data_IF_985097247454
#
_entry.id   IF_985097247454
#
_cell.length_a   1.000
_cell.length_b   1.000
_cell.length_c   1.000
_cell.angle_alpha   90.00
_cell.angle_beta   90.00
_cell.angle_gamma   90.00
#
_symmetry.space_group_name_H-M   'P 1'
#
loop_
_entity.id
_entity.type
_entity.pdbx_description
1 polymer ?
#
# COMPACT_ATOMS: atom_id res chain seq x y z
N UNK A 1 32.36 8.28 -6.67
CA UNK A 1 33.22 7.06 -6.93
C UNK A 1 32.13 5.79 -6.20
N UNK A 2 31.72 6.34 -5.07
CA UNK A 2 30.82 5.36 -3.92
C UNK A 2 29.74 5.35 -4.65
N UNK A 3 28.90 6.43 -5.34
CA UNK A 3 27.75 6.31 -5.99
C UNK A 3 27.15 5.22 -6.97
N UNK A 4 28.23 5.37 -7.72
CA UNK A 4 28.32 3.91 -8.86
C UNK A 4 27.62 2.62 -8.71
N UNK A 5 28.86 1.99 -7.29
CA UNK A 5 28.75 0.98 -6.93
C UNK A 5 27.71 0.28 -6.55
N UNK A 6 26.41 1.55 -5.54
CA UNK A 6 25.10 1.19 -5.57
C UNK A 6 24.23 1.40 -6.11
N UNK A 7 23.85 1.75 -7.28
CA UNK A 7 23.06 1.94 -8.65
C UNK A 7 22.80 0.39 -8.88
N UNK A 8 23.99 -0.49 -9.74
CA UNK A 8 23.63 -1.76 -10.16
C UNK A 8 23.37 -2.72 -8.96
N UNK A 9 23.23 -2.70 -8.11
CA UNK A 9 22.77 -4.03 -6.89
C UNK A 9 21.31 -3.50 -6.76
N UNK A 10 20.75 -1.95 -6.17
CA UNK A 10 19.52 -1.80 -6.29
C UNK A 10 18.43 -1.93 -7.41
N UNK A 11 18.73 -1.67 -7.91
CA UNK A 11 17.91 -2.47 -9.68
C UNK A 11 17.47 -4.01 -9.26
N UNK A 12 18.67 -4.56 -9.35
CA UNK A 12 18.62 -6.24 -8.94
C UNK A 12 17.19 -6.64 -8.36
N UNK A 13 17.46 -5.98 -6.56
CA UNK A 13 16.43 -6.45 -5.78
C UNK A 13 14.82 -5.59 -5.98
N UNK A 14 14.76 -4.00 -7.24
CA UNK A 14 14.05 -3.98 -7.87
C UNK A 14 12.83 -4.80 -8.57
N UNK A 15 13.63 -5.40 -9.49
CA UNK A 15 13.05 -6.32 -10.29
C UNK A 15 13.03 -7.49 -9.62
N UNK A 16 14.00 -8.02 -8.90
CA UNK A 16 13.55 -9.30 -8.09
C UNK A 16 12.08 -9.11 -7.24
N UNK A 17 12.12 -8.33 -6.67
CA UNK A 17 10.39 -7.80 -5.69
C UNK A 17 10.03 -7.09 -6.44
N UNK A 18 9.66 -6.61 -7.76
CA UNK A 18 8.78 -6.58 -8.95
C UNK A 18 8.41 -8.29 -9.46
N UNK A 19 8.84 -8.80 -9.89
CA UNK A 19 8.96 -10.45 -10.27
C UNK A 19 8.23 -11.28 -9.61
N UNK A 20 8.90 -11.11 -8.33
CA UNK A 20 8.12 -12.36 -7.62
C UNK A 20 6.62 -11.95 -7.04
N UNK A 21 6.35 -10.32 -6.83
CA UNK A 21 4.94 -10.03 -6.70
C UNK A 21 4.13 -10.41 -8.01
N UNK A 22 4.54 -9.91 -9.34
CA UNK A 22 3.83 -10.44 -10.44
C UNK A 22 3.46 -11.97 -10.36
N UNK A 23 4.43 -12.85 -10.35
CA UNK A 23 4.28 -13.98 -10.43
C UNK A 23 3.38 -14.60 -9.44
N UNK A 24 3.54 -14.38 -8.00
CA UNK A 24 2.51 -14.46 -6.54
C UNK A 24 1.22 -14.23 -6.87
N UNK A 25 0.72 -12.93 -7.37
CA UNK A 25 -0.63 -12.57 -7.88
C UNK A 25 -1.46 -12.87 -9.01
N UNK A 26 -0.16 -13.39 -9.96
CA UNK A 26 -0.84 -13.77 -10.81
C UNK A 26 -1.04 -15.62 -10.71
N UNK A 27 -0.32 -16.17 -10.07
CA UNK A 27 -0.46 -17.44 -9.86
C UNK A 27 -1.35 -17.89 -8.66
N UNK A 28 -1.47 -17.28 -8.11
CA UNK A 28 -3.10 -16.61 -7.05
C UNK A 28 -3.96 -16.92 -7.51
N UNK A 29 -4.10 -15.92 -8.20
CA UNK A 29 -5.55 -15.61 -9.23
C UNK A 29 -5.51 -16.78 -10.31
N UNK A 30 -4.87 -17.47 -10.49
CA UNK A 30 -5.12 -18.58 -11.45
C UNK A 30 -5.58 -19.75 -10.60
N UNK A 31 -4.75 -20.21 -9.07
CA UNK A 31 -5.84 -21.05 -8.58
C UNK A 31 -6.81 -20.61 -8.11
N UNK A 32 -7.33 -19.75 -7.43
CA UNK A 32 -8.38 -18.78 -7.22
C UNK A 32 -9.72 -19.27 -8.41
N UNK A 33 -9.01 -18.55 -9.28
CA UNK A 33 -10.64 -18.84 -10.85
C UNK A 33 -10.36 -20.73 -11.43
N UNK A 34 -10.09 -21.23 -10.70
CA UNK A 34 -9.92 -22.52 -10.96
C UNK A 34 -10.98 -23.84 -9.79
N UNK A 35 -10.85 -22.95 -8.65
CA UNK A 35 -11.47 -23.40 -7.53
C UNK A 35 -12.95 -22.80 -7.45
N UNK A 36 -13.08 -21.77 -7.69
CA UNK A 36 -14.42 -21.06 -6.96
C UNK A 36 -14.68 -20.20 -8.73
N UNK A 37 -16.41 -20.55 -8.55
CA UNK A 37 -16.74 -20.67 -9.75
C UNK A 37 -17.54 -18.85 -9.87
N UNK A 38 -17.76 -18.62 -11.40
CA UNK A 38 -18.37 -17.39 -11.52
C UNK A 38 -18.84 -16.27 -10.79
N UNK A 39 -19.71 -16.78 -10.25
CA UNK A 39 -20.20 -16.04 -8.95
C UNK A 39 -19.68 -15.05 -7.28
N UNK A 40 -18.46 -16.63 -7.17
CA UNK A 40 -17.99 -16.33 -5.97
C UNK A 40 -16.48 -15.56 -5.45
N UNK A 41 -16.13 -15.30 -6.82
CA UNK A 41 -14.69 -15.40 -7.13
C UNK A 41 -14.64 -13.66 -5.93
N UNK A 42 -14.74 -12.97 -6.50
CA UNK A 42 -14.68 -11.49 -5.48
C UNK A 42 -15.03 -11.53 -4.29
N UNK A 43 -15.50 -11.92 -3.49
CA UNK A 43 -15.81 -12.73 -2.05
C UNK A 43 -14.50 -13.39 -1.40
N UNK A 44 -14.14 -14.67 -2.46
CA UNK A 44 -13.51 -15.52 -1.77
C UNK A 44 -12.14 -14.66 -2.01
N UNK A 45 -11.90 -13.68 -3.05
CA UNK A 45 -10.38 -12.72 -2.63
C UNK A 45 -10.52 -12.04 -1.93
N UNK A 46 -11.14 -11.48 -1.34
CA UNK A 46 -10.96 -10.07 -0.16
C UNK A 46 -11.16 -11.05 1.06
N UNK A 47 -12.15 -12.46 1.24
CA UNK A 47 -11.65 -13.55 2.60
C UNK A 47 -10.14 -13.60 2.44
N UNK A 48 -9.75 -13.95 1.58
CA UNK A 48 -8.84 -15.00 1.71
C UNK A 48 -7.45 -13.99 2.18
N UNK A 49 -7.26 -12.81 1.97
CA UNK A 49 -6.80 -11.72 2.48
C UNK A 49 -6.65 -11.74 4.09
N UNK A 50 -8.24 -12.12 4.51
CA UNK A 50 -8.34 -12.62 5.91
C UNK A 50 -7.93 -13.39 6.65
N UNK A 51 -6.98 -14.96 5.97
CA UNK A 51 -7.08 -15.66 7.16
C UNK A 51 -5.35 -15.26 7.84
N UNK A 52 -5.51 -14.77 8.96
CA UNK A 52 -4.18 -14.60 9.45
C UNK A 52 -3.01 -15.61 10.09
N UNK A 53 -3.49 -16.78 9.76
CA UNK A 53 -2.27 -18.02 10.01
C UNK A 53 -2.53 -19.06 8.77
N UNK A 54 -2.35 -18.55 7.87
CA UNK A 54 -1.77 -19.51 6.53
C UNK A 54 -0.26 -18.94 6.17
N UNK A 55 0.36 -20.10 5.28
CA UNK A 55 1.53 -19.35 4.37
C UNK A 55 1.25 -18.35 3.44
N UNK A 56 0.18 -17.72 3.31
CA UNK A 56 0.38 -16.23 2.56
C UNK A 56 0.69 -14.88 3.40
N UNK A 57 0.05 -15.21 4.73
CA UNK A 57 0.73 -14.59 5.60
C UNK A 57 2.00 -14.04 5.76
N UNK A 58 2.60 -15.21 6.20
CA UNK A 58 3.89 -15.61 6.43
C UNK A 58 4.69 -15.19 5.08
N UNK A 59 4.73 -15.50 3.78
CA UNK A 59 5.14 -14.85 2.80
C UNK A 59 4.71 -13.17 2.69
N UNK A 60 3.60 -12.98 2.69
CA UNK A 60 3.28 -11.36 2.92
C UNK A 60 4.30 -10.49 3.56
N UNK A 61 4.95 -11.13 5.24
CA UNK A 61 5.56 -10.69 5.78
C UNK A 61 6.90 -10.37 5.17
N UNK A 62 7.52 -11.84 4.61
CA UNK A 62 8.73 -11.88 4.27
C UNK A 62 9.04 -11.33 3.04
N UNK A 63 8.03 -10.82 2.34
CA UNK A 63 8.02 -9.79 1.08
C UNK A 63 8.06 -8.17 1.56
N UNK A 64 6.76 -8.52 2.41
CA UNK A 64 7.00 -6.45 2.99
C UNK A 64 8.12 -6.11 3.92
N UNK A 65 8.55 -6.90 4.76
CA UNK A 65 9.74 -6.60 5.63
C UNK A 65 10.90 -7.18 5.24
N UNK A 66 11.00 -8.91 5.10
CA UNK A 66 12.03 -9.43 5.11
C UNK A 66 12.71 -8.85 3.78
N UNK A 67 12.32 -8.45 2.53
CA UNK A 67 12.92 -7.82 1.26
C UNK A 67 13.65 -6.33 1.36
N UNK A 68 12.94 -5.58 1.83
CA UNK A 68 13.45 -4.00 2.98
C UNK A 68 14.58 -4.39 4.29
N UNK A 69 14.68 -5.43 4.55
CA UNK A 69 15.00 -5.23 5.57
C UNK A 69 16.89 -6.19 4.97
N UNK A 70 16.71 -6.92 4.16
CA UNK A 70 17.51 -7.86 3.65
C UNK A 70 18.42 -6.48 2.83
N UNK A 71 17.78 -5.62 1.96
CA UNK A 71 18.46 -4.71 1.74
C UNK A 71 18.98 -3.43 2.00
N UNK A 72 18.44 -3.59 3.19
CA UNK A 72 19.40 -2.80 4.33
C UNK A 72 20.61 -3.54 4.65
N UNK A 73 20.64 -5.00 5.19
CA UNK A 73 21.64 -5.50 5.76
C UNK A 73 22.74 -5.59 4.66
N UNK A 74 22.27 -5.41 3.33
CA UNK A 74 23.27 -5.31 2.26
C UNK A 74 24.02 -4.61 2.07
N UNK A 75 23.77 -3.36 2.67
CA UNK A 75 24.17 -2.12 2.72
C UNK A 75 23.62 -1.21 1.21
N UNK A 76 22.54 -1.75 0.52
CA UNK A 76 21.74 -1.07 -0.37
C UNK A 76 21.47 0.20 -0.04
N UNK A 77 20.46 0.17 1.05
CA UNK A 77 19.64 1.07 1.67
C UNK A 77 20.56 1.57 2.75
N UNK A 78 19.91 2.88 3.15
CA UNK A 78 20.29 3.33 4.74
C UNK A 78 18.84 3.53 5.43
N UNK A 79 18.81 3.68 6.66
CA UNK A 79 17.85 3.77 6.92
C UNK A 79 17.25 5.39 6.97
N UNK A 80 18.65 6.13 6.41
CA UNK A 80 17.51 7.74 5.86
C UNK A 80 16.86 7.72 4.78
N UNK A 81 17.33 6.28 3.70
CA UNK A 81 16.73 6.76 2.81
C UNK A 81 15.80 6.38 3.12
N UNK A 82 14.90 5.49 3.93
CA UNK A 82 13.76 4.77 4.31
C UNK A 82 12.89 5.94 5.22
N UNK A 83 13.60 6.42 5.53
CA UNK A 83 13.20 7.94 6.53
C UNK A 83 12.72 7.40 7.95
N UNK A 84 13.79 6.32 8.53
CA UNK A 84 13.32 5.60 9.80
C UNK A 84 14.10 6.72 10.54
N UNK A 85 15.20 7.38 10.37
CA UNK A 85 15.76 8.43 11.17
C UNK A 85 15.75 9.73 11.62
N UNK A 86 14.71 10.46 10.60
CA UNK A 86 14.03 11.60 11.46
C UNK A 86 13.34 11.63 12.85
N UNK A 87 14.01 12.41 13.16
CA UNK A 87 13.44 13.18 14.89
C UNK A 87 13.10 14.06 15.08
N UNK A 88 13.00 14.87 13.56
CA UNK A 88 12.30 16.55 14.05
C UNK A 88 10.46 15.80 13.89
N UNK A 89 9.63 15.21 14.33
CA UNK A 89 8.59 14.96 14.92
C UNK A 89 7.84 16.41 14.61
N UNK A 90 8.05 17.46 15.59
CA UNK A 90 7.10 18.10 16.41
C UNK A 90 7.20 18.99 14.83
N UNK A 91 8.12 19.27 14.87
CA UNK A 91 7.90 20.71 13.46
C UNK A 91 6.84 19.90 12.24
N UNK A 92 7.06 18.57 11.91
CA UNK A 92 6.25 17.87 11.32
C UNK A 92 5.57 17.56 11.32
N UNK A 93 4.87 17.75 12.31
CA UNK A 93 3.27 17.19 12.92
C UNK A 93 1.93 17.97 12.25
N UNK A 94 2.32 18.95 11.68
CA UNK A 94 1.62 20.19 11.38
C UNK A 94 1.29 20.03 9.66
N UNK A 95 2.34 19.10 9.18
CA UNK A 95 1.97 19.30 7.83
C UNK A 95 1.62 17.55 7.79
N UNK A 96 2.03 16.60 8.28
CA UNK A 96 1.03 15.77 8.87
C UNK A 96 0.09 15.17 8.84
N UNK A 97 -0.66 16.09 9.96
CA UNK A 97 -2.49 16.49 10.49
C UNK A 97 -2.74 16.91 9.25
N UNK A 98 -2.44 18.19 8.51
CA UNK A 98 -2.95 18.58 7.37
C UNK A 98 -3.46 18.08 6.49
N UNK A 99 -2.16 16.87 5.91
CA UNK A 99 -2.63 15.90 4.99
C UNK A 99 -3.32 15.03 5.26
N UNK A 100 -3.48 14.23 6.57
CA UNK A 100 -4.08 13.59 6.95
C UNK A 100 -5.74 14.40 7.09
N UNK A 101 -5.97 15.36 7.30
CA UNK A 101 -7.17 15.64 7.30
C UNK A 101 -7.61 16.12 5.74
N UNK A 102 -6.56 16.78 4.92
CA UNK A 102 -7.22 16.72 3.77
C UNK A 102 -7.29 15.58 2.65
N UNK A 103 -6.75 14.49 2.94
CA UNK A 103 -7.12 12.86 2.62
C UNK A 103 -8.02 12.26 3.02
N UNK A 104 -8.29 12.43 4.24
CA UNK A 104 -9.65 12.13 4.96
C UNK A 104 -10.68 13.05 4.18
N UNK A 105 -10.68 13.80 4.54
CA UNK A 105 -12.15 14.50 3.84
C UNK A 105 -12.37 14.39 2.38
N UNK A 106 -11.14 14.01 1.28
CA UNK A 106 -11.20 14.03 0.07
C UNK A 106 -11.75 12.33 -0.21
N UNK A 107 -11.58 11.44 1.00
CA UNK A 107 -11.90 9.54 1.13
C UNK A 107 -13.56 9.82 1.39
N UNK A 108 -13.86 11.09 2.61
CA UNK A 108 -15.18 11.25 2.73
C UNK A 108 -15.96 11.52 2.05
N UNK A 109 -15.96 12.56 1.45
CA UNK A 109 -16.52 13.64 0.05
C UNK A 109 -17.01 12.20 -1.03
N UNK A 110 -15.83 11.16 -1.51
CA UNK A 110 -16.09 10.09 -2.41
C UNK A 110 -16.78 9.21 -2.15
N UNK A 111 -16.54 9.00 -0.73
CA UNK A 111 -17.29 7.42 -0.14
C UNK A 111 -18.78 7.91 -0.21
N UNK A 112 -19.39 9.40 0.66
CA UNK A 112 -20.26 9.97 0.22
C UNK A 112 -20.85 9.91 -1.62
N UNK A 113 -20.28 10.24 -2.16
CA UNK A 113 -20.86 9.78 -3.14
C UNK A 113 -21.14 8.42 -3.83
N UNK A 114 -20.10 7.42 -3.54
CA UNK A 114 -20.13 5.89 -4.14
C UNK A 114 -21.43 5.74 -3.28
N UNK A 115 -22.07 6.04 -1.96
CA UNK A 115 -22.87 5.89 -1.26
C UNK A 115 -24.02 5.94 -2.12
N UNK A 116 -24.02 7.55 -2.50
CA UNK A 116 -25.67 7.77 -3.00
C UNK A 116 -25.82 7.03 -4.16
N UNK A 117 -24.78 6.74 -5.19
CA UNK A 117 -24.55 5.83 -6.39
C UNK A 117 -25.32 5.21 -6.09
N UNK A 118 -24.81 3.50 -5.13
CA UNK A 118 -25.17 2.26 -4.42
C UNK A 118 -26.94 2.97 -4.58
N UNK A 119 -27.30 3.51 -3.80
CA UNK A 119 -28.82 3.55 -3.00
C UNK A 119 -29.28 3.70 -3.90
N UNK A 120 -28.94 4.95 -5.44
CA UNK A 120 -30.32 4.89 -5.93
C UNK A 120 -30.01 3.74 -7.16
N UNK A 121 -29.13 2.46 -7.23
CA UNK A 121 -28.97 1.83 -7.97
C UNK A 121 -29.93 0.58 -7.44
N UNK A 122 -30.35 0.68 -6.07
CA UNK A 122 -31.26 -0.48 -5.44
C UNK A 122 -29.73 -1.65 -5.34
N UNK A 123 -28.41 -1.13 -4.55
CA UNK A 123 -27.20 -1.60 -4.49
C UNK A 123 -27.16 -1.75 -2.79
N UNK A 124 -26.99 -2.55 -2.20
CA UNK A 124 -26.97 -3.20 -1.04
C UNK A 124 -25.19 -2.23 -0.49
N UNK A 125 -25.52 -1.97 0.90
CA UNK A 125 -24.50 -0.68 1.77
C UNK A 125 -23.24 -1.52 1.49
N UNK A 126 -22.32 -0.41 1.38
CA UNK A 126 -20.84 -0.94 1.90
C UNK A 126 -20.48 -1.99 2.75
N UNK A 127 -19.69 -2.97 2.93
CA UNK A 127 -19.49 -3.86 3.92
C UNK A 127 -18.63 -3.30 4.71
N UNK A 128 -19.31 -3.39 6.49
CA UNK A 128 -18.83 -3.46 7.73
C UNK A 128 -17.45 -4.15 7.69
N UNK A 129 -16.05 -4.05 7.48
CA UNK A 129 -15.19 -4.98 7.94
C UNK A 129 -14.53 -4.36 9.13
N UNK A 130 -15.07 -5.79 9.91
CA UNK A 130 -15.19 -5.86 11.67
C UNK A 130 -13.49 -6.30 11.38
N UNK A 131 -12.51 -6.10 11.38
CA UNK A 131 -10.85 -6.36 11.78
C UNK A 131 -10.63 -5.56 12.79
N UNK A 132 -9.62 -5.95 13.48
CA UNK A 132 -9.35 -5.57 15.00
C UNK A 132 -8.18 -4.15 14.63
N UNK A 133 -8.40 -3.02 15.79
CA UNK A 133 -7.31 -2.13 15.41
C UNK A 133 -6.03 -2.56 14.66
N UNK A 134 -5.55 -3.35 15.80
CA UNK A 134 -4.09 -3.89 15.64
C UNK A 134 -4.16 -4.93 14.70
N UNK A 135 -5.00 -5.26 13.83
CA UNK A 135 -4.71 -5.76 12.83
C UNK A 135 -4.84 -5.22 11.78
N UNK A 136 -5.13 -3.86 11.83
CA UNK A 136 -5.76 -2.86 10.82
C UNK A 136 -4.02 -1.74 10.57
N UNK A 137 -3.26 -1.83 11.68
CA UNK A 137 -2.26 -1.18 12.26
C UNK A 137 -1.30 -2.06 11.25
N UNK A 138 -1.03 -3.02 12.08
CA UNK A 138 0.06 -4.14 11.49
C UNK A 138 0.22 -4.52 10.21
N UNK A 139 -0.88 -4.47 9.25
CA UNK A 139 -1.02 -4.67 7.99
C UNK A 139 -0.91 -3.33 7.06
N UNK A 140 -1.13 -2.13 7.71
CA UNK A 140 -0.91 -0.75 7.05
C UNK A 140 0.74 -0.95 7.29
N UNK A 141 1.34 -1.01 8.73
CA UNK A 141 3.05 -0.90 8.70
C UNK A 141 3.47 -1.94 7.56
N UNK A 142 3.48 -3.01 7.40
CA UNK A 142 3.67 -3.95 6.45
C UNK A 142 3.34 -2.93 4.90
N UNK A 143 2.61 -2.75 4.30
CA UNK A 143 2.17 -2.04 3.24
C UNK A 143 3.48 -0.87 3.35
N UNK A 144 3.62 0.10 3.99
CA UNK A 144 3.81 0.71 4.08
C UNK A 144 5.72 0.73 4.44
N UNK A 145 6.13 -0.28 4.78
CA UNK A 145 7.11 -1.01 4.32
C UNK A 145 8.12 -0.83 3.07
N UNK A 146 7.20 -2.20 2.83
CA UNK A 146 6.95 -2.66 1.02
C UNK A 146 7.18 -0.92 0.10
N UNK A 147 6.13 0.08 0.47
CA UNK A 147 6.28 1.53 -0.07
C UNK A 147 7.62 2.07 -0.04
N UNK A 148 7.77 2.26 1.23
CA UNK A 148 9.21 3.10 1.56
C UNK A 148 10.05 1.86 0.84
N UNK A 149 10.28 1.13 0.78
CA UNK A 149 11.40 0.24 0.09
C UNK A 149 11.78 0.72 -1.40
N UNK A 150 10.13 1.34 -2.26
CA UNK A 150 10.26 1.27 -3.32
C UNK A 150 10.53 2.48 -3.39
N UNK A 151 10.48 3.87 -2.56
CA UNK A 151 10.58 4.67 -2.75
C UNK A 151 12.05 5.31 -2.34
N UNK A 152 13.00 4.34 -1.25
CA UNK A 152 13.98 4.37 -0.92
C UNK A 152 14.99 4.59 -2.27
N UNK A 153 14.55 2.54 -2.57
CA UNK A 153 15.34 2.76 -3.94
C UNK A 153 15.19 3.41 -4.98
N UNK A 154 13.79 4.36 -5.25
CA UNK A 154 13.80 4.83 -6.35
C UNK A 154 14.17 6.39 -6.40
N UNK A 155 14.28 6.59 -5.05
CA UNK A 155 15.62 7.63 -4.60
C UNK A 155 16.79 7.32 -4.38
N UNK A 156 17.32 6.57 -4.58
CA UNK A 156 18.89 5.76 -4.77
C UNK A 156 18.74 5.93 -6.64
N UNK A 157 17.92 5.74 -7.35
CA UNK A 157 18.16 5.45 -8.64
C UNK A 157 18.01 7.33 -9.54
N UNK A 158 16.86 8.23 -8.70
CA UNK A 158 16.66 9.14 -9.53
C UNK A 158 16.63 10.32 -8.94
N UNK A 159 16.69 10.45 -7.69
CA UNK A 159 17.32 11.77 -6.61
C UNK A 159 16.03 11.58 -5.48
N UNK A 160 16.18 12.62 -4.75
CA UNK A 160 14.84 12.80 -3.79
C UNK A 160 13.88 13.38 -4.01
N UNK A 161 13.46 13.80 -4.99
CA UNK A 161 12.19 14.18 -5.17
C UNK A 161 11.27 13.26 -6.05
N UNK A 162 12.09 13.33 -7.31
CA UNK A 162 11.53 12.10 -8.19
C UNK A 162 11.82 10.65 -8.21
N UNK A 163 12.44 10.44 -7.06
CA UNK A 163 12.43 9.38 -6.99
C UNK A 163 11.49 8.78 -6.13
N UNK A 164 11.05 10.10 -4.97
CA UNK A 164 9.12 9.44 -4.21
C UNK A 164 8.41 9.24 -5.16
N UNK A 165 8.32 10.25 -5.73
CA UNK A 165 7.50 9.80 -7.20
C UNK A 165 7.66 8.58 -7.96
N UNK A 166 8.54 8.04 -7.96
CA UNK A 166 9.29 7.38 -8.48
C UNK A 166 8.73 5.67 -8.14
N UNK A 167 9.25 5.81 -6.93
CA UNK A 167 8.49 4.70 -5.72
C UNK A 167 7.16 4.62 -5.98
N UNK A 168 6.27 5.39 -6.03
CA UNK A 168 4.82 5.50 -6.56
C UNK A 168 4.55 4.70 -7.71
N UNK A 169 5.03 5.07 -8.97
CA UNK A 169 5.41 4.69 -10.14
C UNK A 169 5.50 2.95 -10.05
N UNK A 170 6.41 2.90 -9.59
CA UNK A 170 6.98 1.25 -9.34
C UNK A 170 5.26 0.39 -8.84
N UNK A 171 5.18 1.03 -7.36
CA UNK A 171 3.51 0.66 -6.46
C UNK A 171 2.31 0.60 -7.58
N UNK A 172 2.32 1.30 -8.44
CA UNK A 172 1.22 1.39 -9.11
C UNK A 172 1.34 0.47 -10.86
N UNK A 173 2.87 0.20 -11.09
CA UNK A 173 3.10 -0.92 -11.98
C UNK A 173 3.16 -1.89 -11.71
N UNK A 174 3.21 -2.32 -10.47
CA UNK A 174 2.77 -3.80 -9.54
C UNK A 174 1.57 -3.76 -9.24
N UNK A 175 0.50 -3.01 -9.21
CA UNK A 175 -0.87 -2.80 -9.09
C UNK A 175 -1.75 -3.31 -10.40
N UNK A 176 -1.36 -2.58 -11.51
CA UNK A 176 -1.49 -2.99 -12.95
C UNK A 176 -1.07 -4.32 -13.27
N UNK A 177 -0.15 -4.43 -13.10
CA UNK A 177 0.48 -6.15 -13.39
C UNK A 177 -0.55 -7.05 -12.74
N UNK A 178 -0.93 -6.78 -11.59
CA UNK A 178 -2.37 -7.48 -10.70
C UNK A 178 -3.36 -7.72 -11.46
N UNK A 179 -4.07 -8.69 -11.82
CA UNK A 179 -5.24 -9.45 -12.34
C UNK A 179 -6.05 -9.15 -11.64
N UNK A 180 -6.45 -8.77 -10.52
CA UNK A 180 -7.45 -9.06 -9.33
C UNK A 180 -7.20 -7.93 -9.18
N UNK A 181 -6.28 -6.40 -9.41
CA UNK A 181 -6.49 -5.20 -9.52
C UNK A 181 -7.13 -4.50 -10.09
N UNK A 182 -6.81 -5.43 -11.74
CA UNK A 182 -7.21 -4.65 -12.77
C UNK A 182 -9.01 -5.64 -12.75
N UNK A 183 -9.53 -6.87 -12.56
CA UNK A 183 -10.61 -6.82 -12.45
C UNK A 183 -11.60 -6.33 -11.09
N UNK A 184 -10.85 -5.64 -10.52
CA UNK A 184 -11.47 -5.08 -9.20
C UNK A 184 -11.87 -3.65 -9.58
N UNK A 185 -11.98 -2.56 -10.54
CA UNK A 185 -12.14 -1.35 -11.13
C UNK A 185 -13.52 -2.01 -11.78
N UNK A 186 -13.88 -3.05 -12.10
CA UNK A 186 -15.30 -3.49 -12.57
C UNK A 186 -16.63 -3.48 -11.80
N UNK A 187 -15.91 -3.73 -10.30
CA UNK A 187 -16.68 -4.36 -9.34
C UNK A 187 -16.86 -2.88 -8.13
N UNK A 188 -18.05 -2.37 -8.14
CA UNK A 188 -18.19 -1.07 -7.32
C UNK A 188 -18.35 -0.87 -6.21
N UNK A 189 -18.13 -1.89 -5.35
CA UNK A 189 -17.91 -2.68 -4.00
C UNK A 189 -16.00 -2.75 -3.46
N UNK A 190 -15.36 -2.90 -4.97
CA UNK A 190 -13.81 -3.26 -5.02
C UNK A 190 -13.43 -2.01 -5.39
N UNK A 191 -14.16 -1.08 -6.52
CA UNK A 191 -13.52 0.59 -6.47
C UNK A 191 -13.31 1.42 -5.36
N UNK A 192 -13.95 1.34 -4.12
CA UNK A 192 -13.73 2.19 -3.16
C UNK A 192 -12.21 1.95 -2.41
N UNK A 193 -12.16 0.21 -2.53
CA UNK A 193 -10.91 -0.09 -2.00
C UNK A 193 -9.54 0.13 -2.92
N UNK A 194 -9.77 0.03 -3.78
CA UNK A 194 -8.92 0.35 -4.90
C UNK A 194 -8.31 2.10 -5.07
N UNK A 195 -9.60 2.89 -4.74
CA UNK A 195 -9.58 4.35 -4.71
C UNK A 195 -8.85 4.56 -3.59
N UNK A 196 -9.56 4.17 -2.53
CA UNK A 196 -8.40 4.07 -1.12
C UNK A 196 -7.42 3.71 -1.25
N UNK A 197 -6.56 2.67 -1.23
CA UNK A 197 -5.30 2.41 -1.77
C UNK A 197 -4.61 3.19 -2.45
N UNK A 198 -5.23 4.24 -3.96
CA UNK A 198 -4.80 4.97 -4.77
C UNK A 198 -3.89 6.20 -3.97
N UNK A 199 -5.18 6.96 -3.46
CA UNK A 199 -4.76 7.67 -2.64
C UNK A 199 -4.21 7.81 -1.35
N UNK A 200 -3.96 6.87 -0.55
CA UNK A 200 -3.16 6.77 -0.07
C UNK A 200 -1.35 6.27 -0.31
N UNK A 201 -0.73 5.94 -1.35
CA UNK A 201 0.24 5.86 -1.90
C UNK A 201 0.51 7.05 -2.24
N UNK A 202 -0.59 8.11 -2.87
CA UNK A 202 -0.23 9.45 -3.44
C UNK A 202 -0.09 10.27 -1.71
N UNK A 203 -0.68 10.57 -1.34
CA UNK A 203 -0.75 10.81 0.43
C UNK A 203 0.29 10.78 0.85
N UNK A 204 0.73 9.54 1.29
CA UNK A 204 2.21 9.19 2.07
C UNK A 204 3.20 9.44 0.97
N UNK A 205 2.98 9.47 -0.52
CA UNK A 205 4.18 10.30 -0.97
C UNK A 205 4.82 11.44 -0.99
N UNK A 206 3.17 12.46 -1.23
CA UNK A 206 3.39 14.06 -0.49
C UNK A 206 4.21 14.20 0.55
N UNK A 207 3.62 13.68 1.64
CA UNK A 207 3.68 13.20 3.49
C UNK A 207 5.45 13.01 3.11
N UNK A 208 5.75 12.07 2.48
CA UNK A 208 7.18 11.92 2.69
C UNK A 208 7.98 13.11 1.47
N UNK A 209 7.52 13.55 0.88
CA UNK A 209 8.65 14.77 -0.04
C UNK A 209 8.82 15.46 1.18
N UNK A 210 7.88 16.49 1.96
CA UNK A 210 7.85 17.24 3.22
C UNK A 210 8.53 17.04 4.64
N UNK A 211 8.24 15.31 5.20
CA UNK A 211 8.40 14.93 6.04
C UNK A 211 9.87 14.08 6.38
N UNK A 212 10.11 13.39 5.36
CA UNK A 212 10.99 12.47 4.88
C UNK A 212 11.02 11.10 5.79
N UNK A 213 9.77 11.29 6.66
CA UNK A 213 9.63 10.28 7.88
C UNK A 213 8.47 9.72 7.67
N UNK A 214 9.10 8.07 7.76
CA UNK A 214 8.36 6.87 7.07
C UNK A 214 7.23 6.76 8.34
N UNK A 215 7.52 6.62 9.69
CA UNK A 215 6.75 6.60 10.70
C UNK A 215 5.17 7.84 10.68
N UNK A 216 5.81 8.69 10.37
CA UNK A 216 4.08 9.34 10.12
C UNK A 216 3.64 9.26 8.99
N UNK A 217 3.82 8.58 7.98
CA UNK A 217 3.36 7.74 6.69
C UNK A 217 2.36 6.51 7.53
N UNK A 218 3.26 5.86 7.81
CA UNK A 218 2.39 4.20 8.75
C UNK A 218 1.06 5.30 9.57
N UNK A 219 1.60 6.46 10.56
CA UNK A 219 0.21 6.86 11.20
C UNK A 219 -0.51 7.22 10.42
N UNK A 220 -0.68 8.27 9.52
CA UNK A 220 -1.60 9.07 8.51
C UNK A 220 -2.83 7.83 8.00
N UNK A 221 -1.77 7.04 7.61
CA UNK A 221 -2.33 5.38 6.75
C UNK A 221 -3.03 4.65 7.91
N UNK A 222 -2.39 4.57 9.04
CA UNK A 222 -3.33 3.68 10.20
C UNK A 222 -4.63 4.17 10.87
N UNK A 223 -4.53 5.82 10.47
CA UNK A 223 -5.42 6.92 11.43
C UNK A 223 -6.67 6.79 10.38
N UNK A 224 -5.81 6.85 9.05
CA UNK A 224 -7.28 6.80 7.88
C UNK A 224 -7.93 5.35 7.68
N UNK A 225 -7.22 4.19 7.70
CA UNK A 225 -7.79 2.52 7.49
C UNK A 225 -8.82 2.54 9.01
N UNK A 226 -8.41 2.78 10.02
CA UNK A 226 -9.50 2.87 11.04
C UNK A 226 -10.95 3.82 11.03
N UNK A 227 -10.73 5.18 10.79
CA UNK A 227 -11.72 6.21 10.29
C UNK A 227 -12.49 4.79 9.62
N UNK A 228 -11.96 4.62 8.29
CA UNK A 228 -12.61 4.11 7.17
C UNK A 228 -13.13 2.79 7.07
N UNK A 229 -12.34 1.92 7.93
CA UNK A 229 -12.68 0.96 8.19
C UNK A 229 -14.37 0.38 9.28
N UNK A 230 -14.02 1.51 10.26
CA UNK A 230 -15.44 1.72 10.99
C UNK A 230 -16.62 1.91 11.04
N UNK A 231 -16.81 3.20 9.39
CA UNK A 231 -18.25 3.39 8.96
C UNK A 231 -19.32 3.22 8.90
N UNK A 232 -19.83 1.75 9.12
CA UNK A 232 -21.07 1.72 8.98
C UNK A 232 -22.08 1.08 9.87
N UNK A 233 -21.68 1.72 11.13
CA UNK A 233 -23.05 1.81 12.24
C UNK A 233 -23.71 2.99 12.07
#
# INVERSE_FOLDING_TARGET
MLTTLRVLPIGWWLVASLLLNVVATNLSWRICNRTVGRGQRAAALGKQASSMITLPAIAGFMYNIGLPYAALLAGVLTPETLGLTETHWLTSTGIATAMTAATGVMLWLYRRDLRRGLLENGGSALPAAHASPLVTAWRVAFRQAHWAFYRAAAIVLLGSYTGVFGGCGLVLGEWTLNPAWRAGWSDERQRWSLTFDLALVFASAILFVYTRNAWLCVTMHTILALIFAQGDR
#
